data_IF_835023845018
#
_entry.id   IF_835023845018
#
_cell.length_a   1.000
_cell.length_b   1.000
_cell.length_c   1.000
_cell.angle_alpha   90.00
_cell.angle_beta   90.00
_cell.angle_gamma   90.00
#
_symmetry.space_group_name_H-M   'P 1'
#
loop_
_entity.id
_entity.type
_entity.pdbx_description
1 polymer ?
#
# COMPACT_ATOMS: atom_id res chain seq x y z
N UNK A 1 3.97 15.01 10.39
CA UNK A 1 4.39 13.94 9.64
C UNK A 1 5.95 13.53 9.41
N UNK A 2 6.23 14.59 9.61
CA UNK A 2 7.97 14.52 9.55
C UNK A 2 8.54 13.49 10.34
N UNK A 3 7.92 13.36 11.34
CA UNK A 3 8.98 12.06 12.80
C UNK A 3 8.00 11.01 12.26
N UNK A 4 7.42 10.85 11.33
CA UNK A 4 7.07 9.43 11.21
C UNK A 4 7.68 8.81 9.97
N UNK A 5 8.20 7.54 10.30
CA UNK A 5 8.90 6.85 9.46
C UNK A 5 8.18 5.81 9.24
N UNK A 6 8.64 5.30 7.73
CA UNK A 6 8.19 3.93 7.61
C UNK A 6 8.72 2.92 8.68
N UNK A 7 7.73 1.42 8.57
CA UNK A 7 8.30 0.51 9.57
C UNK A 7 9.37 -0.37 9.14
N UNK A 8 10.98 0.10 10.09
CA UNK A 8 11.90 -0.59 9.55
C UNK A 8 12.96 -1.87 10.57
N UNK A 9 11.60 -2.59 11.21
CA UNK A 9 12.19 -3.47 11.67
C UNK A 9 11.87 -5.03 10.54
N UNK A 10 11.82 -4.98 9.64
CA UNK A 10 11.47 -5.88 8.46
C UNK A 10 13.06 -5.58 7.77
N UNK A 11 13.74 -4.51 7.97
CA UNK A 11 14.85 -4.21 6.64
C UNK A 11 15.73 -5.37 6.85
N UNK A 12 16.27 -6.19 7.54
CA UNK A 12 17.82 -6.80 7.69
C UNK A 12 16.62 -8.70 6.64
N UNK A 13 15.32 -8.49 6.58
CA UNK A 13 14.75 -9.36 5.61
C UNK A 13 14.75 -8.59 4.40
N UNK A 14 13.86 -7.76 3.96
CA UNK A 14 14.12 -6.85 2.75
C UNK A 14 14.50 -5.62 2.78
N UNK A 15 14.85 -5.08 1.68
CA UNK A 15 14.86 -3.49 0.91
C UNK A 15 14.64 -3.63 -0.41
N UNK A 16 13.69 -2.52 -0.63
CA UNK A 16 12.97 -2.15 -2.25
C UNK A 16 14.01 -1.83 -2.68
N UNK A 17 15.18 -0.78 -2.24
CA UNK A 17 15.80 -0.53 -2.82
C UNK A 17 17.14 -1.39 -3.29
N UNK A 18 17.43 -2.29 -2.65
CA UNK A 18 18.30 -3.79 -2.75
C UNK A 18 17.53 -4.85 -3.92
N UNK A 19 16.63 -4.74 -4.09
CA UNK A 19 16.03 -6.15 -4.71
C UNK A 19 16.10 -5.20 -6.24
N UNK A 20 16.64 -5.66 -7.48
CA UNK A 20 16.81 -5.96 -8.54
C UNK A 20 15.34 -5.89 -9.52
N UNK A 21 14.18 -6.68 -8.73
CA UNK A 21 13.07 -6.59 -9.41
C UNK A 21 12.00 -5.54 -8.87
N UNK A 22 12.50 -4.67 -7.40
CA UNK A 22 11.95 -3.46 -7.58
C UNK A 22 11.78 -2.49 -8.21
N UNK A 23 11.04 -1.36 -8.61
CA UNK A 23 10.80 0.16 -9.23
C UNK A 23 11.64 0.91 -8.01
N UNK A 24 12.08 0.50 -7.35
CA UNK A 24 12.72 1.58 -6.08
C UNK A 24 14.30 0.82 -5.89
N UNK A 25 14.62 0.20 -6.93
CA UNK A 25 15.75 -0.64 -6.80
C UNK A 25 17.02 0.70 -7.31
N UNK A 26 18.40 0.65 -6.38
CA UNK A 26 19.08 1.48 -6.58
C UNK A 26 18.80 2.54 -5.85
N UNK A 27 17.71 3.01 -5.05
CA UNK A 27 17.07 4.40 -4.81
C UNK A 27 18.38 4.58 -3.94
N UNK A 28 18.34 5.89 -3.59
CA UNK A 28 19.26 6.31 -2.15
C UNK A 28 18.56 7.27 -1.10
N UNK A 29 18.05 7.07 -0.48
CA UNK A 29 17.59 8.22 0.83
C UNK A 29 18.49 9.23 1.69
N UNK A 30 17.93 10.12 1.54
CA UNK A 30 18.61 11.27 2.45
C UNK A 30 18.45 11.12 4.10
N UNK A 31 19.35 11.21 4.93
CA UNK A 31 18.59 10.82 6.53
C UNK A 31 18.23 12.06 6.72
N UNK A 32 18.71 13.43 6.50
CA UNK A 32 18.46 14.55 6.91
C UNK A 32 18.13 16.01 5.80
N UNK A 33 17.64 15.59 4.59
CA UNK A 33 17.27 16.28 3.82
C UNK A 33 15.97 15.84 3.65
N UNK A 34 14.52 16.73 3.84
CA UNK A 34 13.01 16.96 3.81
C UNK A 34 12.91 17.52 2.58
N UNK A 35 12.80 17.24 1.68
CA UNK A 35 12.46 17.36 0.55
C UNK A 35 11.08 17.29 -0.12
N UNK A 36 10.23 16.52 0.76
CA UNK A 36 8.88 15.82 0.35
C UNK A 36 8.19 16.71 1.14
N UNK A 37 6.91 17.12 0.94
CA UNK A 37 5.77 17.94 1.33
C UNK A 37 4.33 17.59 1.51
N UNK A 38 3.49 17.08 2.21
CA UNK A 38 2.03 17.40 2.45
C UNK A 38 1.54 18.87 2.51
N UNK A 39 1.37 19.59 1.80
CA UNK A 39 0.67 20.80 2.76
C UNK A 39 2.12 21.37 2.91
N UNK A 40 1.81 21.77 4.35
CA UNK A 40 2.76 22.91 5.31
C UNK A 40 3.73 21.24 5.96
N UNK A 41 3.47 20.11 5.92
CA UNK A 41 3.94 18.83 6.78
C UNK A 41 5.47 18.43 5.92
N UNK A 42 6.12 18.18 6.34
CA UNK A 42 7.32 17.83 5.24
C UNK A 42 7.44 15.90 5.62
N UNK A 43 7.12 14.86 4.63
CA UNK A 43 7.38 13.73 4.62
C UNK A 43 8.66 13.27 4.86
N UNK A 44 9.02 12.50 5.69
CA UNK A 44 10.21 11.94 6.12
C UNK A 44 11.24 11.48 4.65
N UNK A 45 12.29 11.57 4.55
CA UNK A 45 13.00 10.87 3.51
C UNK A 45 13.00 9.49 2.59
N UNK A 46 12.52 8.65 4.09
CA UNK A 46 12.76 7.14 3.77
C UNK A 46 11.39 6.48 2.93
N UNK A 47 10.87 7.79 2.68
CA UNK A 47 9.30 7.25 2.07
C UNK A 47 9.45 7.33 0.48
N UNK A 48 9.07 6.67 -0.16
CA UNK A 48 9.15 6.65 -1.85
C UNK A 48 7.65 7.74 -2.00
N UNK A 49 8.52 8.19 -3.13
CA UNK A 49 7.37 8.92 -4.17
C UNK A 49 7.04 7.84 -5.23
N UNK A 50 5.88 7.85 -6.03
CA UNK A 50 5.12 7.19 -6.98
C UNK A 50 4.30 8.07 -8.26
N UNK A 51 4.36 9.29 -7.79
CA UNK A 51 3.45 10.01 -9.46
C UNK A 51 2.40 10.53 -8.31
N UNK A 52 1.85 10.18 -7.10
CA UNK A 52 0.99 11.13 -6.42
C UNK A 52 1.89 12.87 -5.96
N UNK A 53 0.76 13.43 -5.72
CA UNK A 53 1.59 14.68 -4.66
C UNK A 53 1.15 14.95 -3.46
N UNK A 54 -0.03 13.91 -2.77
CA UNK A 54 -0.29 13.96 -1.38
C UNK A 54 -0.35 12.33 -1.02
N UNK A 55 0.43 11.75 -1.44
CA UNK A 55 0.41 10.11 -1.10
C UNK A 55 1.71 9.54 -0.95
N UNK A 56 2.41 8.84 -0.43
CA UNK A 56 3.57 8.68 -0.39
C UNK A 56 3.58 6.91 0.25
N UNK A 57 4.59 6.29 -0.15
CA UNK A 57 4.63 4.66 0.22
C UNK A 57 5.88 4.29 0.53
N UNK A 58 6.07 2.89 1.17
CA UNK A 58 7.41 2.31 1.10
C UNK A 58 6.93 0.54 1.01
N UNK A 59 7.50 -0.08 0.32
CA UNK A 59 7.49 -1.18 -0.17
C UNK A 59 8.45 -1.93 1.63
N UNK A 60 7.13 -2.51 1.81
CA UNK A 60 8.47 -3.37 3.14
C UNK A 60 8.89 -4.43 3.09
N UNK A 61 8.13 -5.31 2.09
CA UNK A 61 8.36 -6.81 2.59
C UNK A 61 7.82 -7.34 0.52
N UNK A 62 8.14 -7.86 0.26
CA UNK A 62 7.98 -9.09 -1.03
C UNK A 62 8.53 -10.18 -1.01
N UNK A 63 7.41 -11.03 -1.14
CA UNK A 63 7.88 -12.83 -1.24
C UNK A 63 7.23 -12.79 -2.85
N UNK A 64 7.89 -13.44 -3.73
CA UNK A 64 8.04 -14.38 -4.90
C UNK A 64 7.30 -15.23 -5.44
N UNK A 65 7.51 -15.99 -4.15
CA UNK A 65 6.93 -17.66 -4.40
C UNK A 65 5.97 -17.19 -3.84
N UNK A 66 5.33 -16.82 -2.76
CA UNK A 66 3.87 -16.88 -2.28
C UNK A 66 3.06 -15.61 -2.75
N UNK A 67 3.60 -14.66 -3.90
CA UNK A 67 3.13 -13.95 -4.67
C UNK A 67 2.40 -12.42 -3.89
N UNK A 68 3.33 -12.10 -3.12
CA UNK A 68 2.61 -10.97 -2.48
C UNK A 68 3.30 -9.93 -2.04
N UNK A 69 3.45 -8.96 -1.67
CA UNK A 69 4.18 -7.47 -0.99
C UNK A 69 3.01 -6.78 -0.18
N UNK A 70 3.84 -6.78 0.85
CA UNK A 70 3.37 -5.45 2.41
C UNK A 70 3.82 -3.99 1.29
N UNK A 71 3.35 -3.28 1.80
CA UNK A 71 3.08 -1.80 1.15
C UNK A 71 2.79 -1.02 2.34
N UNK A 72 3.61 -0.01 3.04
CA UNK A 72 2.82 1.31 3.70
C UNK A 72 2.95 2.25 3.45
N UNK A 73 1.48 3.06 3.51
CA UNK A 73 1.14 4.36 2.94
C UNK A 73 1.20 5.66 3.87
N UNK A 74 1.68 6.88 3.44
CA UNK A 74 1.14 7.85 4.29
C UNK A 74 0.98 8.85 3.34
N UNK A 75 -0.30 9.96 3.89
CA UNK A 75 -0.47 11.21 3.35
C UNK A 75 -1.97 11.32 2.87
N UNK A 76 -2.54 11.98 1.80
CA UNK A 76 -4.06 11.73 1.85
C UNK A 76 -3.98 11.35 0.72
N UNK A 77 -4.92 10.40 0.31
CA UNK A 77 -5.28 9.51 -1.09
C UNK A 77 -6.53 10.39 -1.20
N UNK A 78 -6.18 10.89 -2.43
CA UNK A 78 -7.18 12.16 -3.62
C UNK A 78 -7.81 11.42 -4.54
N UNK A 79 -8.52 10.79 -5.08
CA UNK A 79 -8.73 10.32 -6.67
C UNK A 79 -10.03 11.26 -7.04
N UNK A 80 -10.60 11.91 -6.43
CA UNK A 80 -11.27 12.90 -6.47
C UNK A 80 -10.63 13.94 -7.39
N UNK A 81 -9.29 14.59 -7.25
CA UNK A 81 -8.72 15.81 -7.83
C UNK A 81 -7.33 14.90 -8.61
N UNK A 82 -6.51 13.97 -8.07
CA UNK A 82 -5.41 13.23 -8.23
C UNK A 82 -5.13 11.96 -8.84
N UNK A 83 -6.58 11.38 -8.76
CA UNK A 83 -6.92 10.26 -9.58
C UNK A 83 -5.65 9.20 -8.94
N UNK A 84 -5.20 9.20 -7.39
CA UNK A 84 -4.20 8.72 -6.56
C UNK A 84 -3.96 6.88 -7.03
N UNK A 85 -5.71 6.56 -6.83
CA UNK A 85 -5.82 4.69 -7.62
C UNK A 85 -4.80 4.96 -8.84
N UNK A 86 -5.14 5.54 -9.87
CA UNK A 86 -4.51 5.03 -10.85
C UNK A 86 -2.95 5.28 -10.91
N UNK A 87 -2.31 6.15 -10.21
CA UNK A 87 -1.21 6.54 -10.10
C UNK A 87 -0.21 5.20 -9.01
N UNK A 88 -1.01 4.84 -8.07
CA UNK A 88 -0.52 3.25 -7.60
C UNK A 88 -1.09 2.28 -8.20
N UNK A 89 -1.72 2.50 -8.87
CA UNK A 89 -2.33 0.94 -10.10
C UNK A 89 -0.60 0.84 -10.62
N UNK A 90 -0.87 2.14 -11.76
CA UNK A 90 0.14 1.94 -12.85
C UNK A 90 1.57 1.87 -12.30
N UNK A 91 2.14 2.89 -11.70
CA UNK A 91 3.39 3.24 -10.95
C UNK A 91 3.90 1.92 -10.35
N UNK A 92 2.70 1.25 -8.93
CA UNK A 92 3.53 0.22 -8.36
C UNK A 92 2.57 -1.15 -8.85
N UNK A 93 1.88 -1.55 -8.78
CA UNK A 93 0.90 -2.49 -8.67
C UNK A 93 0.81 -3.00 -9.70
N UNK A 94 1.02 -2.78 -10.81
CA UNK A 94 1.04 -3.17 -12.46
C UNK A 94 2.16 -3.66 -12.09
N UNK A 95 3.57 -2.62 -11.78
CA UNK A 95 4.73 -3.29 -12.12
C UNK A 95 4.87 -4.34 -10.97
N UNK A 96 4.45 -4.36 -10.10
CA UNK A 96 4.30 -5.69 -9.24
C UNK A 96 3.57 -6.64 -10.00
N UNK A 97 2.27 -7.07 -10.24
CA UNK A 97 1.66 -7.58 -10.82
C UNK A 97 2.96 -8.26 -12.27
N UNK A 98 3.46 -7.41 -12.93
CA UNK A 98 4.61 -8.18 -14.01
C UNK A 98 5.48 -9.13 -13.57
N UNK A 99 6.03 -8.62 -12.32
CA UNK A 99 6.70 -9.70 -11.91
C UNK A 99 6.26 -10.67 -10.79
N UNK A 100 5.02 -10.80 -10.98
CA UNK A 100 4.25 -12.29 -10.64
C UNK A 100 3.34 -11.74 -8.80
N UNK A 101 3.70 -10.96 -8.98
CA UNK A 101 2.80 -10.20 -7.25
C UNK A 101 1.20 -9.91 -7.81
N UNK A 102 0.80 -11.51 -6.76
CA UNK A 102 -1.07 -10.65 -7.36
C UNK A 102 -1.66 -10.85 -5.79
N UNK A 103 -1.30 -10.43 -4.76
CA UNK A 103 -1.65 -10.12 -3.18
C UNK A 103 -1.11 -8.98 -2.74
N UNK A 104 -1.83 -8.27 -2.23
CA UNK A 104 -1.16 -6.61 -1.64
C UNK A 104 -1.56 -6.92 -0.36
N UNK A 105 -1.10 -6.30 0.50
CA UNK A 105 -1.30 -5.57 2.21
C UNK A 105 -0.92 -3.99 2.12
N UNK A 106 -2.56 -3.20 1.84
CA UNK A 106 -1.75 -1.80 1.63
C UNK A 106 -2.16 -1.78 3.19
N UNK A 107 -0.89 -1.25 3.97
CA UNK A 107 -1.08 -0.69 5.05
C UNK A 107 -1.75 1.15 4.82
N UNK A 108 -2.26 1.26 5.92
CA UNK A 108 -3.40 2.43 5.49
C UNK A 108 -3.63 3.21 6.83
N UNK A 109 -2.66 3.10 7.63
CA UNK A 109 -3.10 3.54 9.37
C UNK A 109 -2.35 5.14 8.86
N UNK A 110 -1.22 5.71 8.40
CA UNK A 110 -1.21 6.56 8.26
C UNK A 110 -1.48 7.65 7.16
N UNK A 111 -2.70 7.18 6.12
CA UNK A 111 -3.32 8.29 5.23
C UNK A 111 -4.42 8.64 5.91
N UNK A 112 -4.32 10.21 5.91
CA UNK A 112 -5.30 11.04 7.12
C UNK A 112 -6.62 11.05 6.43
N UNK A 113 -6.42 11.06 5.25
CA UNK A 113 -8.05 11.81 4.74
C UNK A 113 -8.01 10.93 3.33
N UNK A 114 -9.45 10.77 3.09
CA UNK A 114 -9.60 10.12 1.99
C UNK A 114 -10.36 10.58 0.73
N UNK A 115 -10.51 10.75 -0.25
CA UNK A 115 -11.72 11.33 -1.38
C UNK A 115 -12.11 10.68 -2.31
N UNK A 116 -12.94 9.73 -2.04
CA UNK A 116 -13.02 9.14 -3.53
C UNK A 116 -13.19 9.88 -4.99
N UNK A 117 -13.05 9.28 -6.08
CA UNK A 117 -12.86 9.25 -7.16
C UNK A 117 -14.04 8.43 -7.96
N UNK A 118 -13.49 7.96 -9.22
CA UNK A 118 -14.43 7.22 -10.12
C UNK A 118 -14.01 6.04 -9.43
N UNK A 119 -14.42 5.14 -9.64
CA UNK A 119 -14.25 2.89 -9.10
C UNK A 119 -13.36 1.97 -10.41
N UNK A 120 -13.13 3.26 -11.50
CA UNK A 120 -13.15 2.07 -12.75
C UNK A 120 -11.74 1.56 -12.32
N UNK A 121 -10.74 1.88 -11.92
CA UNK A 121 -9.20 1.76 -11.62
C UNK A 121 -9.07 0.35 -10.60
N UNK A 122 -10.36 0.74 -9.76
CA UNK A 122 -10.75 -0.58 -8.38
C UNK A 122 -11.10 -1.49 -8.84
N UNK A 123 -11.92 -1.10 -9.83
CA UNK A 123 -12.52 -2.88 -10.67
C UNK A 123 -11.79 -3.33 -11.49
N UNK A 124 -10.54 -2.50 -12.15
CA UNK A 124 -9.66 -2.52 -13.17
C UNK A 124 -8.86 -3.96 -12.33
N UNK A 125 -8.17 -3.06 -11.12
CA UNK A 125 -7.28 -4.04 -9.92
C UNK A 125 -7.93 -4.83 -10.15
N UNK A 126 -9.14 -5.10 -9.09
CA UNK A 126 -9.77 -6.41 -8.54
C UNK A 126 -9.54 -7.39 -9.87
N UNK A 127 -9.95 -7.25 -11.36
CA UNK A 127 -10.50 -8.13 -12.24
C UNK A 127 -9.07 -8.71 -11.90
N UNK A 128 -7.97 -8.04 -12.55
CA UNK A 128 -6.62 -8.32 -12.93
C UNK A 128 -6.08 -9.11 -11.80
N UNK A 129 -6.40 -8.85 -10.65
CA UNK A 129 -5.83 -9.67 -9.57
C UNK A 129 -6.87 -11.23 -9.30
N UNK A 130 -7.79 -11.04 -9.23
CA UNK A 130 -8.26 -12.21 -9.20
C UNK A 130 -8.78 -12.74 -10.50
N UNK A 131 -8.43 -13.02 -11.08
CA UNK A 131 -7.59 -13.99 -12.69
C UNK A 131 -6.77 -14.58 -12.06
N UNK A 132 -6.17 -14.44 -11.27
CA UNK A 132 -4.15 -15.03 -10.51
C UNK A 132 -5.41 -15.76 -9.31
N UNK A 133 -6.24 -15.68 -8.93
CA UNK A 133 -6.44 -15.81 -7.38
C UNK A 133 -6.14 -14.80 -6.35
N UNK A 134 -5.44 -13.80 -6.11
CA UNK A 134 -4.72 -12.80 -5.59
C UNK A 134 -6.14 -11.76 -5.21
N UNK A 135 -5.77 -11.24 -3.99
CA UNK A 135 -6.17 -10.05 -3.45
C UNK A 135 -5.55 -8.65 -2.78
N UNK A 136 -6.38 -7.65 -2.78
CA UNK A 136 -6.01 -6.52 -2.44
C UNK A 136 -6.57 -6.74 -0.84
N UNK A 137 -5.96 -5.67 0.35
CA UNK A 137 -6.32 -5.32 1.66
C UNK A 137 -5.93 -4.00 2.30
N UNK A 138 -6.76 -3.40 2.75
CA UNK A 138 -6.53 -1.73 3.29
C UNK A 138 -6.11 -2.25 4.65
N UNK A 139 -4.75 -2.49 5.48
CA UNK A 139 -5.19 -2.55 6.48
C UNK A 139 -4.90 -1.06 7.36
N UNK A 140 -6.23 -1.13 8.87
CA UNK A 140 -5.71 -0.44 9.33
C UNK A 140 -6.27 1.42 8.67
N UNK A 141 -6.80 1.39 8.05
CA UNK A 141 -7.61 2.60 7.29
C UNK A 141 -8.30 3.42 8.66
N UNK A 142 -8.08 4.66 8.58
CA UNK A 142 -9.00 5.55 9.36
C UNK A 142 -10.04 5.59 9.31
N UNK A 143 -10.84 5.42 10.29
CA UNK A 143 -12.48 5.08 10.65
C UNK A 143 -13.25 6.17 9.61
N UNK A 144 -12.81 8.12 9.33
CA UNK A 144 -12.83 9.01 9.20
C UNK A 144 -12.98 8.51 7.56
N UNK A 145 -11.75 8.37 6.85
CA UNK A 145 -11.89 7.74 5.18
C UNK A 145 -12.43 6.66 5.10
N UNK A 146 -12.88 4.92 6.12
CA UNK A 146 -13.67 4.19 5.61
C UNK A 146 -14.78 4.17 5.35
N UNK A 147 -15.68 5.78 5.88
CA UNK A 147 -17.19 6.45 5.63
C UNK A 147 -17.54 6.29 3.93
N UNK A 148 -16.51 7.35 3.56
CA UNK A 148 -16.20 7.47 2.05
C UNK A 148 -16.24 6.47 1.14
N UNK A 149 -14.96 5.58 1.38
CA UNK A 149 -14.73 4.28 0.82
C UNK A 149 -15.88 2.97 1.13
N UNK A 150 -16.20 3.27 2.24
CA UNK A 150 -17.87 2.41 2.11
C UNK A 150 -18.53 2.75 1.53
N UNK A 151 -19.40 3.98 1.24
CA UNK A 151 -20.30 4.59 0.46
C UNK A 151 -20.47 4.41 -0.51
N UNK A 152 -18.70 4.53 -1.17
CA UNK A 152 -18.87 4.00 -2.65
C UNK A 152 -18.44 3.17 -2.84
N UNK A 153 -19.07 1.98 -2.61
CA UNK A 153 -19.07 0.54 -2.22
C UNK A 153 -17.13 -0.06 -2.73
N UNK A 154 -16.63 0.64 -2.18
CA UNK A 154 -15.11 0.03 -2.89
C UNK A 154 -14.39 -0.95 -2.47
N UNK A 155 -14.99 -0.94 -0.98
CA UNK A 155 -14.75 -3.00 -0.01
C UNK A 155 -14.92 -3.69 -0.74
N UNK A 156 -15.74 -3.75 -2.09
CA UNK A 156 -15.88 -4.80 -2.84
C UNK A 156 -14.76 -5.18 -3.85
N UNK A 157 -13.78 -4.33 -4.27
CA UNK A 157 -12.88 -4.53 -5.11
C UNK A 157 -11.36 -4.70 -3.79
N UNK A 158 -11.40 -3.70 -2.85
CA UNK A 158 -10.38 -3.83 -2.13
C UNK A 158 -10.80 -4.14 -0.45
N UNK A 159 -10.48 -5.01 0.09
CA UNK A 159 -11.21 -5.45 1.22
C UNK A 159 -10.63 -4.24 2.87
N UNK A 160 -11.14 -4.30 3.76
CA UNK A 160 -10.87 -3.88 5.07
C UNK A 160 -10.31 -4.27 6.30
N UNK A 161 -9.43 -4.76 6.68
CA UNK A 161 -9.08 -4.99 7.90
C UNK A 161 -8.31 -4.16 8.99
N UNK A 162 -8.71 -4.38 10.25
CA UNK A 162 -8.22 -3.91 11.58
C UNK A 162 -7.47 -5.31 12.17
N UNK A 163 -5.98 -5.01 12.52
CA UNK A 163 -4.65 -5.74 12.76
C UNK A 163 -3.98 -4.85 13.84
N UNK A 164 -4.50 -3.85 14.56
CA UNK A 164 -3.52 -3.35 15.81
C UNK A 164 -2.26 -3.23 16.05
N UNK A 165 -1.93 -4.59 16.01
CA UNK A 165 -0.97 -5.37 16.51
C UNK A 165 0.34 -5.74 15.06
N UNK A 166 -0.12 -5.34 13.87
CA UNK A 166 0.37 -5.93 13.00
C UNK A 166 2.51 -5.63 12.57
N UNK A 167 2.66 -4.70 13.48
CA UNK A 167 4.04 -4.28 13.58
C UNK A 167 5.10 -5.72 14.26
N UNK A 168 4.24 -6.54 15.15
CA UNK A 168 4.84 -7.34 15.90
C UNK A 168 4.82 -9.24 15.28
N UNK A 169 4.18 -8.91 13.92
CA UNK A 169 4.32 -9.95 13.21
C UNK A 169 5.57 -10.05 12.58
N UNK A 170 6.26 -11.02 11.76
CA UNK A 170 7.06 -11.23 10.73
C UNK A 170 6.31 -11.37 9.68
N UNK A 171 6.83 -10.66 8.04
CA UNK A 171 6.50 -10.27 6.88
C UNK A 171 4.98 -11.43 6.80
N UNK A 172 6.06 -12.93 7.13
CA UNK A 172 5.17 -14.24 6.40
C UNK A 172 4.07 -14.50 7.43
N UNK A 173 4.33 -14.27 8.44
CA UNK A 173 3.11 -14.50 9.76
C UNK A 173 1.96 -13.79 9.75
N UNK A 174 2.49 -12.25 9.14
CA UNK A 174 1.02 -11.36 8.72
C UNK A 174 0.60 -11.30 7.53
N UNK A 175 1.41 -11.93 6.62
CA UNK A 175 0.66 -12.69 5.47
C UNK A 175 -0.17 -13.50 5.41
N UNK A 176 -0.08 -14.95 6.23
CA UNK A 176 -0.72 -15.92 6.39
C UNK A 176 -1.84 -15.89 7.31
N UNK A 177 -1.94 -14.63 8.17
CA UNK A 177 -2.78 -14.18 9.05
C UNK A 177 -4.29 -13.17 8.38
N UNK A 178 -3.68 -12.95 7.38
CA UNK A 178 -4.41 -11.97 6.24
C UNK A 178 -5.32 -12.82 5.33
N UNK A 179 -4.00 -13.85 4.70
CA UNK A 179 -4.55 -15.05 3.63
C UNK A 179 -6.26 -16.03 4.02
N UNK A 180 -5.33 -16.33 5.68
CA UNK A 180 -6.56 -17.20 6.08
C UNK A 180 -8.09 -16.33 6.49
N UNK A 181 -8.20 -15.24 6.82
CA UNK A 181 -8.93 -14.26 7.11
C UNK A 181 -9.87 -14.31 5.72
N UNK A 182 -9.18 -13.56 4.78
CA UNK A 182 -9.51 -13.82 3.42
C UNK A 182 -10.94 -15.06 2.97
N UNK A 183 -9.79 -16.18 2.79
CA UNK A 183 -9.94 -17.60 2.38
C UNK A 183 -11.67 -18.02 3.35
N UNK A 184 -11.32 -17.53 4.69
CA UNK A 184 -12.34 -17.91 5.41
C UNK A 184 -13.64 -17.00 5.24
N UNK A 185 -13.92 -15.71 4.63
CA UNK A 185 -14.81 -15.32 4.05
C UNK A 185 -15.79 -15.47 2.59
N UNK A 186 -14.62 -16.40 1.91
CA UNK A 186 -15.05 -16.76 0.58
C UNK A 186 -16.16 -18.19 0.65
N UNK A 187 -15.40 -18.65 1.66
CA UNK A 187 -16.53 -20.14 2.00
C UNK A 187 -17.70 -19.91 2.81
#
# INVERSE_FOLDING_TARGET
MHDIEPHYHWRHLYMAEEDPRSIFFGRTYSEFEFSQAVYNYYIHPQWDEFGSKTLYLKILFVDYDLQFAIIEMIGEWNDAIENDIMELKREVLDKLMEEGIYKFILIAESVFNFHSGDKDYYEELYDEIADENGWAVLVNFHQASQHDFLLRKLNRYIELMEISAWRTYKPEDFFQLIDQKITQRLT
#
